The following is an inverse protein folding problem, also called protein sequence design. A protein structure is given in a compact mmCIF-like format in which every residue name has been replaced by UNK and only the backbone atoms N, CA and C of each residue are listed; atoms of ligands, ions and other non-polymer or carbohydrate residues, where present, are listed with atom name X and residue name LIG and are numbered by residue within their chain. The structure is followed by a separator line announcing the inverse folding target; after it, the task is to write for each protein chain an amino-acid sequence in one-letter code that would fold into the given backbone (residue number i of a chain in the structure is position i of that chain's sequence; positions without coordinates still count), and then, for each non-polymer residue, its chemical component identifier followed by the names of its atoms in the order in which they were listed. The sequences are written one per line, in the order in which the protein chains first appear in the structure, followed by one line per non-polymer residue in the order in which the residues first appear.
data_IF_471915141080
#
_entry.id   IF_471915141080
#
_cell.length_a   1.000
_cell.length_b   1.000
_cell.length_c   1.000
_cell.angle_alpha   90.00
_cell.angle_beta   90.00
_cell.angle_gamma   90.00
#
_symmetry.space_group_name_H-M   'P 1'
#
loop_
_entity.id
_entity.type
_entity.pdbx_description
1 polymer ?
#
# COMPACT_ATOMS: atom_id res chain seq x y z
N UNK A 1 12.56 -16.83 -5.44
CA UNK A 1 11.78 -15.29 -5.41
C UNK A 1 10.87 -15.65 -3.83
N UNK A 2 10.00 -16.58 -3.54
CA UNK A 2 9.36 -16.36 -2.97
C UNK A 2 9.45 -16.26 -1.63
N UNK A 3 11.25 -17.59 -0.85
CA UNK A 3 11.25 -17.09 0.11
C UNK A 3 11.77 -15.88 0.60
N UNK A 4 12.28 -14.77 -0.38
CA UNK A 4 12.73 -13.42 -0.23
C UNK A 4 11.65 -12.45 0.14
N UNK A 5 10.09 -12.66 -0.47
CA UNK A 5 9.04 -12.28 -0.15
C UNK A 5 9.02 -12.08 1.03
N UNK A 6 8.30 -13.74 1.43
CA UNK A 6 8.44 -13.97 2.92
C UNK A 6 8.82 -13.43 4.03
N UNK A 7 10.09 -13.55 3.72
CA UNK A 7 11.43 -13.07 4.85
C UNK A 7 11.07 -11.52 4.68
N UNK A 8 10.60 -10.46 3.37
CA UNK A 8 10.40 -8.80 3.52
C UNK A 8 9.24 -8.78 4.37
N UNK A 9 8.45 -9.81 4.12
CA UNK A 9 7.11 -9.75 5.02
C UNK A 9 7.17 -9.78 6.66
N UNK A 10 8.05 -10.91 6.94
CA UNK A 10 8.92 -11.23 8.53
C UNK A 10 9.74 -9.49 8.83
N UNK A 11 10.45 -8.96 8.30
CA UNK A 11 10.91 -7.67 8.58
C UNK A 11 10.04 -6.85 8.22
N UNK A 12 9.06 -6.49 7.93
CA UNK A 12 8.33 -5.51 7.88
C UNK A 12 7.41 -5.76 9.29
N UNK A 13 6.81 -7.18 9.91
CA UNK A 13 6.56 -7.19 10.84
C UNK A 13 7.56 -6.82 11.99
N UNK A 14 8.50 -7.25 12.03
CA UNK A 14 9.49 -6.74 13.10
C UNK A 14 10.70 -5.64 13.19
N UNK A 15 9.15 -4.61 12.36
CA UNK A 15 9.81 -3.01 12.40
C UNK A 15 10.95 -2.79 11.78
N UNK A 16 11.60 -3.50 11.06
CA UNK A 16 12.90 -3.96 10.59
C UNK A 16 12.98 -2.73 9.12
N UNK A 17 12.67 -1.62 9.26
CA UNK A 17 12.52 -1.42 7.48
C UNK A 17 13.21 -1.18 6.65
N UNK A 18 14.51 -0.67 7.25
CA UNK A 18 15.49 -0.28 6.44
C UNK A 18 16.30 -1.80 5.56
N UNK A 19 16.22 -3.02 6.65
CA UNK A 19 16.32 -4.25 5.79
C UNK A 19 15.29 -4.93 4.98
N UNK A 20 14.18 -4.49 5.64
CA UNK A 20 13.08 -5.02 4.35
C UNK A 20 13.23 -3.92 2.84
N UNK A 21 13.40 -2.71 3.22
CA UNK A 21 13.94 -1.77 1.89
C UNK A 21 15.08 -2.71 0.85
N UNK A 22 16.16 -2.51 1.55
CA UNK A 22 17.15 -3.09 1.10
C UNK A 22 16.94 -4.51 0.75
N UNK A 23 16.18 -5.53 1.29
CA UNK A 23 16.08 -6.98 0.59
C UNK A 23 14.73 -6.24 -0.78
N UNK A 24 14.31 -5.66 -0.51
CA UNK A 24 13.04 -5.60 -1.72
C UNK A 24 13.98 -4.71 -3.16
N UNK A 25 14.46 -3.78 -3.03
CA UNK A 25 15.59 -3.65 -4.02
C UNK A 25 16.21 -4.38 -4.06
N UNK A 26 16.77 -5.51 -3.90
CA UNK A 26 17.71 -6.55 -4.34
C UNK A 26 16.77 -7.82 -5.35
N UNK A 27 15.72 -7.85 -5.21
CA UNK A 27 14.65 -8.48 -6.28
C UNK A 27 14.30 -7.62 -7.60
N UNK A 28 14.17 -8.17 -8.68
CA UNK A 28 13.64 -7.32 -9.58
C UNK A 28 12.17 -7.31 -9.20
N UNK A 29 12.04 -5.69 -10.28
CA UNK A 29 10.75 -5.13 -9.81
C UNK A 29 9.47 -5.71 -10.71
N UNK A 30 8.93 -6.39 -10.33
CA UNK A 30 7.94 -7.26 -10.45
C UNK A 30 6.27 -6.75 -9.58
N UNK A 31 5.54 -7.17 -9.73
CA UNK A 31 4.04 -6.59 -9.33
C UNK A 31 4.19 -7.22 -7.48
N UNK A 32 4.74 -8.49 -7.51
CA UNK A 32 4.72 -8.76 -6.00
C UNK A 32 5.93 -7.25 -5.28
N UNK A 33 6.81 -6.96 -5.66
CA UNK A 33 7.35 -6.61 -5.22
C UNK A 33 6.79 -4.97 -5.00
N UNK A 34 6.25 -4.93 -5.94
CA UNK A 34 6.25 -3.36 -6.49
C UNK A 34 4.91 -2.86 -5.01
N UNK A 35 3.95 -3.76 -4.61
CA UNK A 35 2.80 -3.34 -3.74
C UNK A 35 3.58 -3.87 -2.42
N UNK A 36 4.72 -4.51 -2.09
CA UNK A 36 5.55 -4.84 -0.94
C UNK A 36 6.15 -3.44 -0.56
N UNK A 37 6.73 -2.85 -1.44
CA UNK A 37 7.45 -1.68 -1.39
C UNK A 37 6.69 -0.36 -1.28
N UNK A 38 5.27 -0.27 -1.87
CA UNK A 38 4.39 0.78 -1.46
C UNK A 38 3.73 0.43 -0.04
N UNK A 39 3.48 -0.90 0.36
CA UNK A 39 2.93 -1.22 2.02
C UNK A 39 4.34 -0.63 2.46
N UNK A 40 5.25 -0.99 2.42
CA UNK A 40 6.95 -0.68 3.19
C UNK A 40 6.64 0.87 3.54
N UNK A 41 6.91 1.50 2.66
CA UNK A 41 6.44 2.82 2.39
C UNK A 41 5.33 3.71 2.95
N UNK A 42 4.28 3.49 3.26
CA UNK A 42 3.44 3.42 3.83
C UNK A 42 3.28 3.67 5.35
N UNK A 43 3.62 2.01 5.62
CA UNK A 43 3.72 1.91 7.06
C UNK A 43 5.24 2.26 7.67
N UNK A 44 6.07 2.39 7.38
CA UNK A 44 7.00 2.98 7.61
C UNK A 44 6.99 4.70 8.16
N UNK A 45 6.69 5.10 6.71
CA UNK A 45 6.04 6.36 7.41
C UNK A 45 4.73 6.83 8.44
N UNK A 46 3.79 6.09 8.44
CA UNK A 46 2.99 6.04 9.13
C UNK A 46 3.50 6.04 10.96
N UNK A 47 4.37 5.34 11.12
CA UNK A 47 5.30 4.89 12.52
C UNK A 47 6.60 5.53 12.91
N UNK A 48 6.50 6.58 11.88
CA UNK A 48 7.17 7.87 12.66
C UNK A 48 6.76 8.40 13.50
N UNK A 49 8.28 8.94 14.66
CA UNK A 49 8.17 9.73 15.82
C UNK A 49 7.25 10.92 15.27
N UNK A 50 8.43 11.31 15.16
CA UNK A 50 8.17 12.58 14.22
C UNK A 50 7.49 12.64 13.18
N UNK A 51 6.34 13.59 12.48
CA UNK A 51 5.43 13.77 11.46
C UNK A 51 6.48 14.24 10.35
N UNK A 52 7.04 14.00 9.70
CA UNK A 52 7.62 14.48 8.63
C UNK A 52 7.00 15.70 7.82
N UNK A 53 7.72 16.68 7.60
CA UNK A 53 7.00 17.60 6.71
C UNK A 53 6.07 17.57 5.75
N UNK A 54 5.38 18.51 5.38
CA UNK A 54 3.57 18.38 4.38
C UNK A 54 5.02 17.72 2.76
N UNK A 55 5.69 18.53 2.50
CA UNK A 55 6.03 18.24 1.42
C UNK A 55 7.28 16.78 1.11
N UNK A 56 7.68 16.59 2.24
CA UNK A 56 8.34 14.77 2.62
C UNK A 56 6.86 13.95 2.10
N UNK A 57 6.02 14.02 2.95
CA UNK A 57 4.84 12.97 2.82
C UNK A 57 4.23 13.41 1.53
N UNK A 58 4.33 14.35 0.97
CA UNK A 58 3.60 14.00 -0.32
C UNK A 58 4.55 13.31 -1.43
N UNK A 59 6.02 13.84 -1.39
CA UNK A 59 6.70 13.00 -2.26
C UNK A 59 6.62 11.60 -2.11
N UNK A 60 6.42 11.32 -0.20
CA UNK A 60 6.65 9.93 -0.27
C UNK A 60 5.00 9.04 -0.71
N UNK A 61 4.21 9.52 -0.22
CA UNK A 61 2.82 8.95 -0.12
C UNK A 61 2.94 9.03 -1.99
N UNK A 62 3.38 9.56 -2.42
CA UNK A 62 3.15 9.73 -4.47
C UNK A 62 4.78 8.71 -4.75
N UNK A 63 5.67 8.50 -4.08
CA UNK A 63 6.02 7.02 -4.67
C UNK A 63 5.93 6.40 -4.25
N UNK A 64 4.71 5.91 -3.03
CA UNK A 64 3.98 4.33 -2.59
C UNK A 64 3.00 3.91 -3.86
N UNK A 65 2.33 5.18 -4.29
CA UNK A 65 1.60 5.09 -5.87
C UNK A 65 2.31 4.59 -6.72
N UNK A 66 3.10 5.55 -7.17
CA UNK A 66 4.08 5.28 -8.44
C UNK A 66 4.52 3.78 -8.37
N UNK A 67 4.87 3.25 -7.31
CA UNK A 67 5.58 1.74 -7.29
C UNK A 67 4.21 0.63 -7.51
N UNK A 68 3.11 1.38 -7.55
CA UNK A 68 1.68 0.38 -7.44
C UNK A 68 1.51 0.37 -8.95
N UNK A 69 1.56 1.66 -9.56
CA UNK A 69 1.06 1.99 -10.91
C UNK A 69 2.05 1.41 -11.23
N UNK A 70 3.51 0.88 -11.24
CA UNK A 70 4.46 0.19 -11.98
C UNK A 70 4.65 -1.52 -12.12
N UNK A 71 3.84 -1.89 -10.69
CA UNK A 71 3.27 -3.10 -11.08
C UNK A 71 2.34 -3.25 -11.90
N UNK A 72 1.17 -2.25 -11.52
CA UNK A 72 0.18 -2.44 -12.77
C UNK A 72 0.29 -2.37 -14.20
N UNK A 73 1.03 -1.84 -14.06
CA UNK A 73 1.61 -1.62 -15.64
C UNK A 73 2.39 -2.78 -15.98
N UNK A 74 2.75 -3.65 -15.40
CA UNK A 74 4.04 -4.51 -15.65
C UNK A 74 3.13 -6.24 -15.84
N UNK A 75 1.85 -6.21 -15.13
CA UNK A 75 0.53 -7.06 -15.24
C UNK A 75 -0.86 -6.46 -14.41
N UNK A 76 -1.32 -5.35 -15.65
CA UNK A 76 -2.53 -5.15 -15.17
C UNK A 76 -3.68 -5.89 -14.60
N UNK A 77 -3.50 -7.45 -14.49
CA UNK A 77 -4.03 -8.36 -13.81
C UNK A 77 -3.89 -9.49 -13.34
N UNK A 78 -2.59 -8.66 -12.20
CA UNK A 78 -2.15 -9.58 -11.67
C UNK A 78 -2.76 -9.72 -9.85
N UNK A 79 -3.18 -11.13 -9.60
CA UNK A 79 -4.34 -10.89 -8.80
C UNK A 79 -3.95 -10.11 -7.27
N UNK A 80 -2.51 -10.46 -6.73
CA UNK A 80 -1.74 -9.68 -5.63
C UNK A 80 -1.83 -8.23 -5.87
N UNK A 81 -1.61 -7.39 -6.65
CA UNK A 81 -1.68 -6.09 -6.61
C UNK A 81 -3.07 -5.55 -6.99
N UNK A 82 -4.18 -6.31 -7.22
CA UNK A 82 -5.70 -5.95 -7.11
C UNK A 82 -6.43 -6.94 -5.82
N UNK A 83 -5.88 -7.16 -4.73
CA UNK A 83 -6.00 -7.00 -3.74
C UNK A 83 -6.64 -6.22 -3.14
N UNK A 84 -7.58 -6.39 -2.09
CA UNK A 84 -8.20 -5.55 -1.15
C UNK A 84 -7.63 -4.64 -0.06
N UNK A 85 -6.32 -5.25 0.02
CA UNK A 85 -4.91 -4.60 0.84
C UNK A 85 -4.51 -3.69 -0.11
N UNK A 86 -4.14 -4.28 -1.21
CA UNK A 86 -3.24 -3.09 -2.38
C UNK A 86 -4.85 -1.76 -2.47
N UNK A 87 -5.34 -2.35 -3.14
CA UNK A 87 -6.74 -1.27 -3.19
C UNK A 87 -7.05 -0.26 -1.65
N UNK A 88 -6.92 -0.80 -0.65
CA UNK A 88 -6.89 0.07 0.42
C UNK A 88 -6.16 0.60 0.82
N UNK A 89 -4.90 0.63 0.44
CA UNK A 89 -3.80 1.43 0.53
C UNK A 89 -3.49 2.58 -0.44
N UNK A 90 -4.00 2.31 -1.40
CA UNK A 90 -4.10 3.46 -2.34
C UNK A 90 -4.98 4.42 -2.11
N UNK A 91 -6.04 4.03 -1.57
CA UNK A 91 -7.20 4.77 -0.61
C UNK A 91 -6.73 5.53 -0.02
N UNK A 92 -5.70 4.76 1.36
CA UNK A 92 -4.75 5.43 2.28
C UNK A 92 -4.06 6.53 1.47
N UNK A 93 -3.52 6.05 0.38
CA UNK A 93 -1.99 6.89 0.27
C UNK A 93 -2.68 8.48 0.11
N UNK A 94 -3.38 8.36 -1.09
CA UNK A 94 -4.89 9.39 -1.48
C UNK A 94 -5.42 10.34 -0.56
N UNK A 95 -5.39 9.92 0.34
CA UNK A 95 -6.31 10.68 2.03
C UNK A 95 -4.91 11.45 2.39
N UNK A 96 -4.02 10.76 2.21
CA UNK A 96 -2.73 11.57 3.06
C UNK A 96 -2.74 12.83 2.10
N UNK A 97 -2.73 12.78 0.71
CA UNK A 97 -2.16 13.49 -0.28
C UNK A 97 -3.47 14.35 -0.23
N UNK A 98 -4.69 14.11 0.24
CA UNK A 98 -5.57 15.22 0.18
C UNK A 98 -6.34 15.09 -1.29
N UNK A 99 -6.13 14.38 -1.88
CA UNK A 99 -7.11 13.69 -2.91
C UNK A 99 -8.20 13.18 -2.83
N UNK A 100 -9.29 13.82 -2.19
CA UNK A 100 -10.81 13.27 -1.85
C UNK A 100 -11.12 12.59 -2.87
N UNK A 101 -11.15 12.90 -3.90
CA UNK A 101 -11.83 11.92 -4.91
C UNK A 101 -11.48 10.76 -5.64
N UNK A 102 -9.96 10.68 -5.58
CA UNK A 102 -9.36 9.80 -6.20
C UNK A 102 -9.45 8.67 -4.51
N UNK A 103 -8.83 9.32 -3.37
CA UNK A 103 -9.41 8.34 -1.95
C UNK A 103 -10.65 7.98 -1.84
N UNK A 104 -11.57 8.53 -2.27
CA UNK A 104 -13.23 8.25 -2.56
C UNK A 104 -13.46 6.80 -3.51
N UNK A 105 -13.30 7.03 -4.89
CA UNK A 105 -13.21 6.24 -5.70
C UNK A 105 -11.99 4.72 -5.16
N UNK A 106 -10.91 4.73 -4.91
CA UNK A 106 -10.90 3.42 -4.21
C UNK A 106 -11.41 2.98 -3.13
N UNK A 107 -11.50 3.80 -2.26
CA UNK A 107 -12.23 3.19 -1.35
C UNK A 107 -13.70 2.44 -1.24
N UNK A 108 -14.67 3.03 -2.77
CA UNK A 108 -15.53 2.50 -3.38
C UNK A 108 -15.26 0.90 -4.21
N UNK A 109 -14.06 1.06 -4.66
CA UNK A 109 -13.44 -0.16 -5.14
C UNK A 109 -13.65 -1.44 -4.34
N UNK A 110 -12.53 -1.15 -3.03
CA UNK A 110 -12.54 -1.62 -1.80
C UNK A 110 -13.94 -2.69 -1.32
N UNK A 111 -14.90 -1.49 -1.19
CA UNK A 111 -16.25 -2.08 -0.97
C UNK A 111 -16.94 -2.83 -1.44
N UNK A 112 -16.78 -2.45 -3.13
CA UNK A 112 -17.25 -3.59 -4.04
C UNK A 112 -16.54 -5.08 -4.16
N UNK A 113 -15.26 -4.98 -3.55
CA UNK A 113 -14.48 -6.76 -3.66
C UNK A 113 -15.61 -7.38 -3.25
N UNK A 114 -15.96 -8.85 -3.93
CA UNK A 114 -16.42 -10.15 -3.53
C UNK A 114 -15.65 -10.72 -2.19
N UNK A 115 -14.02 -10.19 -2.10
CA UNK A 115 -13.38 -11.04 -0.97
C UNK A 115 -13.59 -10.81 0.09
N UNK A 116 -14.34 -11.85 1.07
CA UNK A 116 -14.70 -12.39 2.06
C UNK A 116 -13.54 -12.81 3.53
N UNK A 117 -13.98 -13.09 4.36
CA UNK A 117 -12.84 -13.13 5.75
C UNK A 117 -12.87 -12.30 6.58
N UNK A 118 -12.01 -12.10 7.76
CA UNK A 118 -11.36 -11.25 8.74
C UNK A 118 -10.90 -10.27 8.04
N UNK A 119 -9.62 -10.30 7.59
CA UNK A 119 -8.93 -9.26 6.76
C UNK A 119 -9.59 -8.56 5.64
N UNK A 120 -10.70 -8.90 4.73
CA UNK A 120 -11.37 -8.50 3.99
C UNK A 120 -12.42 -7.56 4.66
N UNK A 121 -13.18 -8.39 5.85
CA UNK A 121 -14.44 -7.07 6.33
C UNK A 121 -13.72 -5.74 7.07
N UNK A 122 -12.41 -6.30 7.77
CA UNK A 122 -11.83 -5.09 8.32
C UNK A 122 -10.90 -4.24 7.09
N UNK A 123 -10.82 -4.58 5.77
CA UNK A 123 -10.69 -3.29 5.06
C UNK A 123 -11.64 -2.54 4.32
N UNK A 124 -12.63 -3.23 4.25
CA UNK A 124 -14.28 -2.63 4.35
C UNK A 124 -14.36 -1.70 4.84
N UNK A 125 -14.31 -2.15 6.07
CA UNK A 125 -15.01 -1.42 6.97
C UNK A 125 -14.27 -0.02 7.31
N UNK A 126 -12.75 -0.02 7.47
CA UNK A 126 -11.61 0.91 6.92
C UNK A 126 -11.66 1.80 5.76
N UNK A 127 -12.28 1.80 4.83
CA UNK A 127 -12.46 1.88 3.63
C UNK A 127 -13.69 2.85 3.83
N UNK A 128 -14.59 2.04 4.25
CA UNK A 128 -16.13 2.90 4.78
C UNK A 128 -15.46 4.24 5.30
N UNK A 129 -15.22 3.76 6.64
CA UNK A 129 -14.39 5.32 7.47
C UNK A 129 -13.95 6.28 6.88
N UNK A 130 -12.74 5.81 6.08
CA UNK A 130 -12.11 6.67 5.48
C UNK A 130 -13.26 7.82 4.63
N UNK A 131 -13.82 6.93 3.60
CA UNK A 131 -15.06 7.82 2.47
C UNK A 131 -15.75 8.38 3.51
N UNK A 132 -16.37 8.08 4.84
CA UNK A 132 -17.21 8.95 5.43
C UNK A 132 -16.57 10.14 5.91
N UNK A 133 -15.20 10.46 6.04
CA UNK A 133 -14.74 11.72 6.81
C UNK A 133 -13.65 12.46 5.26
N UNK A 134 -14.38 12.09 4.43
CA UNK A 134 -13.65 12.93 2.98
C UNK A 134 -14.43 13.96 2.38
#
# INVERSE_FOLDING_TARGET
MEAKLAESDKLLREKKYQACEELLKSIKNVPEVAWRKARLIYVQTTTLAEKPSKDVLQKTFQRALDEVDAGLKANANHANCLTIQTQLLIAKCYERLKNKGKAKEYCQKVQAMTETGYLAEEAKREAKHISEKL
#
